data_IF_025679401429
#
_entry.id   IF_025679401429
#
_cell.length_a   1.000
_cell.length_b   1.000
_cell.length_c   1.000
_cell.angle_alpha   90.00
_cell.angle_beta   90.00
_cell.angle_gamma   90.00
#
_symmetry.space_group_name_H-M   'P 1'
#
loop_
_entity.id
_entity.type
_entity.pdbx_description
1 polymer ?
#
# COMPACT_ATOMS: atom_id res chain seq x y z
N UNK A 1 -17.70 -6.90 -10.87
CA UNK A 1 -17.99 -7.42 -9.82
C UNK A 1 -16.44 -8.13 -9.10
N UNK A 2 -15.59 -8.69 -9.48
CA UNK A 2 -14.27 -8.78 -8.79
C UNK A 2 -13.95 -8.03 -7.76
N UNK A 3 -14.29 -7.22 -7.13
CA UNK A 3 -13.70 -6.10 -6.42
C UNK A 3 -14.27 -6.89 -4.67
N UNK A 4 -15.16 -6.90 -4.17
CA UNK A 4 -16.37 -7.80 -3.44
C UNK A 4 -15.38 -9.08 -2.81
N UNK A 5 -15.55 -9.99 -4.10
CA UNK A 5 -14.79 -11.60 -4.08
C UNK A 5 -13.03 -10.98 -3.88
N UNK A 6 -12.61 -10.20 -4.28
CA UNK A 6 -11.10 -10.10 -3.92
C UNK A 6 -11.10 -9.67 -2.21
N UNK A 7 -12.26 -8.25 -1.54
CA UNK A 7 -11.97 -8.05 -0.61
C UNK A 7 -12.19 -9.55 0.70
N UNK A 8 -13.56 -10.04 -0.30
CA UNK A 8 -13.53 -11.84 1.09
C UNK A 8 -12.04 -12.62 1.07
N UNK A 9 -11.38 -12.38 -0.15
CA UNK A 9 -10.73 -13.45 -0.40
C UNK A 9 -9.63 -12.63 0.93
N UNK A 10 -9.45 -11.84 0.94
CA UNK A 10 -8.53 -11.28 1.84
C UNK A 10 -8.65 -11.48 3.51
N UNK A 11 -7.59 -12.83 3.88
CA UNK A 11 -8.11 -13.13 5.36
C UNK A 11 -7.29 -12.13 6.63
N UNK A 12 -8.04 -12.60 7.65
CA UNK A 12 -8.14 -11.65 8.93
C UNK A 12 -6.57 -12.06 9.62
N UNK A 13 -5.98 -11.52 9.73
CA UNK A 13 -5.01 -11.73 10.49
C UNK A 13 -3.29 -11.68 9.99
N UNK A 14 -2.46 -11.17 10.49
CA UNK A 14 -0.85 -10.83 9.17
C UNK A 14 -0.48 -12.73 9.29
N UNK A 15 -0.47 -13.52 10.00
CA UNK A 15 0.09 -14.50 9.52
C UNK A 15 -0.97 -15.59 8.39
N UNK A 16 -2.41 -14.90 8.14
CA UNK A 16 -2.86 -15.83 7.13
C UNK A 16 -2.26 -14.74 5.65
N UNK A 17 -1.62 -13.76 6.24
CA UNK A 17 -1.76 -12.76 5.02
C UNK A 17 -1.61 -13.78 3.67
N UNK A 18 -2.18 -12.88 2.36
CA UNK A 18 -1.83 -13.62 1.16
C UNK A 18 -1.46 -12.77 0.23
N UNK A 19 -0.43 -13.53 -0.48
CA UNK A 19 0.58 -12.45 -1.42
C UNK A 19 -0.07 -11.78 -2.67
N UNK A 20 0.45 -10.62 -2.91
CA UNK A 20 -0.10 -9.62 -4.44
C UNK A 20 0.24 -10.91 -5.24
N UNK A 21 0.90 -11.02 -5.76
CA UNK A 21 1.11 -12.19 -6.56
C UNK A 21 -0.01 -13.44 -6.93
N UNK A 22 -0.42 -14.14 -5.72
CA UNK A 22 -1.50 -15.15 -5.31
C UNK A 22 -2.25 -14.83 -5.91
N UNK A 23 -3.17 -13.67 -5.66
CA UNK A 23 -4.03 -12.73 -5.52
C UNK A 23 -4.46 -12.36 -7.16
N UNK A 24 -2.83 -11.93 -7.70
CA UNK A 24 -3.07 -11.66 -9.03
C UNK A 24 -3.27 -13.18 -10.03
N UNK A 25 -2.78 -14.05 -9.49
CA UNK A 25 -2.92 -14.99 -10.18
C UNK A 25 -4.82 -15.99 -10.07
N UNK A 26 -5.25 -15.88 -8.86
CA UNK A 26 -6.84 -16.32 -8.11
C UNK A 26 -7.63 -15.65 -9.19
N UNK A 27 -7.52 -14.12 -9.59
CA UNK A 27 -8.45 -13.47 -10.02
C UNK A 27 -8.18 -12.92 -11.40
N UNK A 28 -7.03 -13.65 -12.40
CA UNK A 28 -6.63 -13.11 -13.37
C UNK A 28 -6.69 -11.25 -13.44
N UNK A 29 -5.51 -11.07 -12.84
CA UNK A 29 -5.06 -9.20 -12.85
C UNK A 29 -3.46 -9.12 -13.22
N UNK A 30 -3.72 -8.44 -14.23
CA UNK A 30 -2.47 -7.88 -14.24
C UNK A 30 -2.06 -6.89 -13.59
N UNK A 31 -0.55 -6.66 -13.55
CA UNK A 31 -0.11 -5.93 -12.67
C UNK A 31 -0.54 -4.42 -12.26
N UNK A 32 -1.52 -3.69 -13.61
CA UNK A 32 -1.85 -2.62 -13.58
C UNK A 32 -3.61 -3.19 -12.81
N UNK A 33 -3.61 -3.55 -13.46
CA UNK A 33 -5.24 -3.74 -12.45
C UNK A 33 -5.04 -3.92 -10.68
N UNK A 34 -3.71 -4.84 -10.29
CA UNK A 34 -3.25 -4.90 -9.18
C UNK A 34 -3.30 -3.26 -8.44
N UNK A 35 -2.73 -2.75 -9.23
CA UNK A 35 -2.28 -1.14 -8.72
C UNK A 35 -3.71 -0.41 -8.36
N UNK A 36 -4.72 -0.67 -9.69
CA UNK A 36 -5.84 0.32 -9.51
C UNK A 36 -6.31 -0.53 -8.22
N UNK A 37 -6.58 -1.85 -7.91
CA UNK A 37 -7.42 -2.60 -6.97
C UNK A 37 -6.69 -1.65 -5.80
N UNK A 38 -5.53 -2.20 -5.40
CA UNK A 38 -5.26 -1.36 -4.24
C UNK A 38 -5.53 0.23 -3.46
N UNK A 39 -5.00 0.92 -4.81
CA UNK A 39 -6.04 1.95 -4.76
C UNK A 39 -7.36 2.34 -4.42
N UNK A 40 -8.07 1.54 -5.21
CA UNK A 40 -9.55 1.55 -4.47
C UNK A 40 -9.78 1.15 -3.52
N UNK A 41 -9.12 -0.68 -2.65
CA UNK A 41 -8.68 -0.56 -1.47
C UNK A 41 -8.72 0.19 -0.30
N UNK A 42 -7.84 1.68 -0.46
CA UNK A 42 -7.50 2.02 0.06
C UNK A 42 -8.13 3.24 0.28
N UNK A 43 -8.86 3.47 -0.69
CA UNK A 43 -9.79 4.84 -0.90
C UNK A 43 -11.93 4.09 -0.34
N UNK A 44 -11.84 3.20 0.08
CA UNK A 44 -12.72 2.69 -0.37
C UNK A 44 -13.34 2.75 1.32
N UNK A 45 -12.49 3.08 1.86
CA UNK A 45 -12.57 3.31 3.64
C UNK A 45 -12.31 1.20 4.03
N UNK A 46 -12.20 0.67 3.13
CA UNK A 46 -11.79 -0.85 4.21
C UNK A 46 -10.52 -1.00 4.38
N UNK A 47 -10.22 -1.17 5.87
CA UNK A 47 -8.47 -1.06 6.01
C UNK A 47 -7.94 -2.16 5.90
N UNK A 48 -7.40 -2.63 4.79
CA UNK A 48 -6.54 -3.42 4.37
C UNK A 48 -4.80 -3.05 4.75
N UNK A 49 -4.74 -4.01 5.87
CA UNK A 49 -2.67 -4.06 5.65
C UNK A 49 -1.96 -4.56 5.16
N UNK A 50 -0.88 -4.18 4.93
CA UNK A 50 0.35 -4.69 4.27
C UNK A 50 1.57 -4.87 4.75
N UNK A 51 2.19 -5.68 4.73
CA UNK A 51 3.26 -6.32 5.21
C UNK A 51 4.15 -7.35 4.29
N UNK A 52 5.27 -7.84 5.24
CA UNK A 52 6.06 -8.59 4.08
C UNK A 52 6.27 -10.12 3.61
N UNK A 53 5.08 -9.92 4.35
CA UNK A 53 3.83 -10.96 3.90
C UNK A 53 2.95 -11.47 3.53
N UNK A 54 2.09 -10.28 3.11
CA UNK A 54 1.26 -9.93 2.03
C UNK A 54 0.09 -9.32 2.53
N UNK A 55 -0.98 -9.25 2.25
CA UNK A 55 -2.34 -8.69 2.33
C UNK A 55 -3.08 -9.11 3.37
N UNK A 56 -3.60 -8.46 4.13
CA UNK A 56 -4.16 -8.94 5.30
C UNK A 56 -5.39 -8.27 5.91
N UNK A 57 -6.49 -8.42 6.62
CA UNK A 57 -7.65 -7.42 7.43
C UNK A 57 -6.90 -7.76 8.81
N UNK A 58 -6.40 -6.95 9.50
CA UNK A 58 -5.92 -6.34 11.16
C UNK A 58 -6.92 -7.50 12.10
N UNK A 59 -6.39 -8.59 12.26
CA UNK A 59 -7.05 -9.21 13.85
C UNK A 59 -7.37 -8.84 14.67
N UNK A 60 -6.40 -7.99 15.15
CA UNK A 60 -6.12 -7.00 16.44
C UNK A 60 -5.58 -5.59 16.62
N UNK A 61 -6.26 -5.13 17.51
CA UNK A 61 -5.55 -2.98 17.31
C UNK A 61 -3.86 -3.28 17.41
N UNK A 62 -3.30 -4.33 17.95
CA UNK A 62 -1.62 -4.24 17.45
C UNK A 62 -1.05 -4.40 16.23
N UNK A 63 -1.96 -5.84 15.28
CA UNK A 63 -1.66 -5.65 14.00
C UNK A 63 -1.98 -3.96 13.13
N UNK A 64 -3.14 -3.43 13.37
CA UNK A 64 -3.37 -2.13 13.29
C UNK A 64 -2.90 -0.79 13.94
N UNK A 65 -2.24 -1.64 14.89
CA UNK A 65 -0.98 0.04 15.34
C UNK A 65 0.05 -0.50 14.10
N UNK A 66 0.80 -1.67 14.60
CA UNK A 66 2.00 -1.84 13.99
C UNK A 66 1.57 -1.41 12.01
N UNK A 67 0.73 -1.78 11.66
CA UNK A 67 0.72 -1.17 10.15
C UNK A 67 0.43 0.42 10.07
N UNK A 68 0.07 1.15 10.95
CA UNK A 68 -0.28 2.42 10.84
C UNK A 68 1.47 3.15 11.15
N UNK A 69 2.17 2.63 12.32
CA UNK A 69 3.87 3.08 12.67
C UNK A 69 4.57 2.75 11.34
N UNK A 70 4.32 1.69 10.31
CA UNK A 70 4.97 1.44 9.59
C UNK A 70 4.59 2.41 8.10
N UNK A 71 3.14 2.61 8.17
CA UNK A 71 2.82 3.46 6.96
C UNK A 71 3.44 4.67 7.14
N UNK A 72 2.87 5.39 8.43
CA UNK A 72 3.78 6.80 8.92
C UNK A 72 5.01 6.93 8.43
N UNK A 73 6.35 5.95 8.75
CA UNK A 73 7.38 5.82 8.82
C UNK A 73 7.26 5.99 6.97
N UNK A 74 7.19 5.28 6.72
CA UNK A 74 6.92 5.18 4.92
C UNK A 74 6.97 6.63 4.01
N UNK A 75 5.67 7.38 4.76
CA UNK A 75 5.31 8.46 4.60
C UNK A 75 6.16 9.71 4.85
N UNK A 76 6.90 9.63 6.17
CA UNK A 76 8.05 10.41 6.39
C UNK A 76 8.63 10.38 5.49
N UNK A 77 9.26 9.44 5.12
CA UNK A 77 11.02 8.97 4.11
C UNK A 77 10.43 9.56 2.75
N UNK A 78 9.11 9.35 2.20
CA UNK A 78 9.10 10.17 1.14
C UNK A 78 8.89 11.20 0.90
N UNK A 79 7.85 11.89 2.14
CA UNK A 79 8.10 13.37 2.44
C UNK A 79 9.41 13.82 2.38
N UNK A 80 10.67 13.33 3.11
CA UNK A 80 11.75 13.82 3.46
C UNK A 80 12.71 13.48 1.89
N UNK A 81 12.25 12.66 1.01
CA UNK A 81 13.01 12.77 -0.81
C UNK A 81 12.61 13.41 -1.08
N UNK A 82 11.05 13.88 -1.30
CA UNK A 82 10.54 15.09 -1.78
C UNK A 82 11.31 16.08 -1.80
N UNK A 83 11.08 16.45 -0.38
CA UNK A 83 11.85 18.06 0.33
C UNK A 83 13.42 17.87 -0.91
N UNK A 84 14.15 16.60 -0.25
CA UNK A 84 15.34 16.73 -1.43
C UNK A 84 15.39 16.57 -2.56
N UNK A 85 14.57 16.43 -3.46
CA UNK A 85 14.60 16.55 -4.52
C UNK A 85 13.84 17.94 -4.79
N UNK A 86 12.97 18.78 -4.47
CA UNK A 86 12.19 20.23 -4.53
C UNK A 86 13.48 21.11 -4.64
N UNK A 87 14.71 21.16 -3.62
CA UNK A 87 15.87 21.38 -3.20
C UNK A 87 16.49 21.55 -4.46
N UNK A 88 16.93 20.38 -4.48
CA UNK A 88 17.92 19.98 -6.01
C UNK A 88 17.28 20.81 -7.01
N UNK A 89 16.01 20.23 -7.34
CA UNK A 89 14.66 21.48 -8.47
C UNK A 89 15.06 23.09 -8.27
N UNK A 90 14.89 23.37 -7.31
CA UNK A 90 14.73 25.04 -6.88
C UNK A 90 16.52 25.14 -7.37
N UNK A 91 17.45 24.40 -6.88
CA UNK A 91 18.71 25.31 -7.39
C UNK A 91 19.50 25.04 -8.81
N UNK A 92 18.85 24.05 -9.87
CA UNK A 92 18.90 23.78 -10.77
C UNK A 92 18.13 24.75 -11.23
N UNK A 93 17.83 25.99 -11.30
CA UNK A 93 16.11 27.30 -11.54
C UNK A 93 17.44 28.37 -11.23
N UNK A 94 18.16 28.02 -10.43
CA UNK A 94 18.84 29.49 -9.66
C UNK A 94 20.26 29.23 -10.67
N UNK A 95 20.65 28.18 -11.40
CA UNK A 95 21.80 27.57 -12.18
C UNK A 95 21.87 28.25 -13.24
N UNK A 96 20.66 28.59 -14.02
CA UNK A 96 19.99 29.32 -15.19
C UNK A 96 20.13 30.92 -14.86
N UNK A 97 19.94 31.47 -14.43
CA UNK A 97 19.80 33.00 -14.17
C UNK A 97 21.42 33.80 -13.99
#
# INVERSE_FOLDING_TARGET
>A
MKYAEILDFIPIGEQNAVRGDEICARFDLTARERQKLFEKLRNSGAVICSSHKGLFKPASAAELSAYILRETGRANKISHSLRAARKLLENWGEDNS
#
